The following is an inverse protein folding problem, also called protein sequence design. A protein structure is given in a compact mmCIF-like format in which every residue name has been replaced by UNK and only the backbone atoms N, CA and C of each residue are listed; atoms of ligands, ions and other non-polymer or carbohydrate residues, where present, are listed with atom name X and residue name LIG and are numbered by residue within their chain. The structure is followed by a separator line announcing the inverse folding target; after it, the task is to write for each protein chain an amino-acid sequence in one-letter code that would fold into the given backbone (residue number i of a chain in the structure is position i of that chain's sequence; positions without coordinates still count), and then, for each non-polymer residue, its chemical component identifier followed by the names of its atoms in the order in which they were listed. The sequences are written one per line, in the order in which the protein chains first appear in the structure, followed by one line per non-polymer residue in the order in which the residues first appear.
data_IF_942183438717
#
_entry.id   IF_942183438717
#
_cell.length_a   1.000
_cell.length_b   1.000
_cell.length_c   1.000
_cell.angle_alpha   90.00
_cell.angle_beta   90.00
_cell.angle_gamma   90.00
#
_symmetry.space_group_name_H-M   'P 1'
#
loop_
_entity.id
_entity.type
_entity.pdbx_description
1 polymer ?
#
# COMPACT_ATOMS: atom_id res chain seq x y z
N UNK A 1 -25.19 1.54 22.05
CA UNK A 1 -25.59 0.80 20.98
C UNK A 1 -25.02 0.74 19.51
N UNK A 2 -24.74 1.94 18.94
CA UNK A 2 -24.30 2.31 17.75
C UNK A 2 -22.87 2.33 17.63
N UNK A 3 -21.61 2.19 18.56
CA UNK A 3 -20.70 2.03 18.83
C UNK A 3 -19.73 0.90 18.34
N UNK A 4 -20.41 -0.64 18.51
CA UNK A 4 -20.08 -1.73 18.32
C UNK A 4 -20.24 -1.69 16.94
N UNK A 5 -21.34 -1.54 16.42
CA UNK A 5 -21.59 -1.49 14.71
C UNK A 5 -20.46 -1.06 13.72
N UNK A 6 -20.17 0.17 14.42
CA UNK A 6 -19.49 0.76 13.51
C UNK A 6 -18.09 0.80 13.82
N UNK A 7 -18.06 -0.43 15.06
CA UNK A 7 -16.15 -0.68 14.95
C UNK A 7 -16.36 -1.67 14.64
N UNK A 8 -17.34 -2.52 14.25
CA UNK A 8 -17.15 -3.78 13.35
C UNK A 8 -16.90 -3.47 12.04
N UNK A 9 -17.94 -2.84 11.44
CA UNK A 9 -17.58 -2.41 10.23
C UNK A 9 -16.49 -1.68 9.83
N UNK A 10 -15.52 -0.81 10.46
CA UNK A 10 -14.55 -0.26 10.37
C UNK A 10 -13.57 -1.66 10.06
N UNK A 11 -13.71 -2.78 11.30
CA UNK A 11 -12.46 -3.72 11.27
C UNK A 11 -13.01 -4.53 10.21
N UNK A 12 -14.19 -4.45 9.74
CA UNK A 12 -14.00 -5.54 8.58
C UNK A 12 -13.86 -4.53 7.59
N UNK A 13 -14.06 -3.37 7.01
CA UNK A 13 -13.58 -2.58 5.80
C UNK A 13 -12.15 -2.68 6.05
N UNK A 14 -11.31 -2.26 7.15
CA UNK A 14 -10.20 -2.42 7.06
C UNK A 14 -9.27 -3.56 6.99
N UNK A 15 -9.92 -4.49 7.31
CA UNK A 15 -9.73 -6.30 6.94
C UNK A 15 -9.84 -6.32 5.51
N UNK A 16 -10.99 -5.87 4.94
CA UNK A 16 -11.34 -5.94 3.67
C UNK A 16 -10.90 -5.40 2.99
N UNK A 17 -10.29 -3.82 2.67
CA UNK A 17 -9.48 -3.39 2.19
C UNK A 17 -7.78 -3.66 2.18
N UNK A 18 -7.79 -3.75 3.71
CA UNK A 18 -6.16 -4.02 4.06
C UNK A 18 -6.02 -5.60 2.95
N UNK A 19 -6.57 -6.90 3.19
CA UNK A 19 -5.96 -7.91 2.58
C UNK A 19 -6.62 -7.76 0.50
N UNK A 20 -7.45 -6.94 0.40
CA UNK A 20 -7.81 -6.38 -0.97
C UNK A 20 -7.14 -5.71 -1.71
N UNK A 21 -6.48 -4.66 -0.63
CA UNK A 21 -5.49 -3.61 -1.46
C UNK A 21 -3.78 -4.75 -1.61
N UNK A 22 -3.95 -5.70 -0.54
CA UNK A 22 -2.72 -6.38 -0.13
C UNK A 22 -2.40 -7.80 -1.19
N UNK A 23 -3.84 -8.05 -1.20
CA UNK A 23 -4.28 -9.32 -2.45
C UNK A 23 -3.96 -8.34 -3.92
N UNK A 24 -4.34 -7.33 -4.19
CA UNK A 24 -4.94 -6.77 -5.23
C UNK A 24 -3.12 -6.35 -5.60
N UNK A 25 -2.32 -6.04 -4.91
CA UNK A 25 -0.85 -5.76 -5.34
C UNK A 25 -0.01 -6.52 -4.97
N UNK A 26 -0.62 -7.95 -4.29
CA UNK A 26 0.34 -8.89 -4.96
C UNK A 26 0.01 -9.74 -5.82
N UNK A 27 -1.46 -9.51 -6.38
CA UNK A 27 -1.97 -9.82 -7.81
C UNK A 27 -1.42 -9.11 -9.17
N UNK A 28 -1.30 -7.90 -8.67
CA UNK A 28 -1.02 -6.56 -10.20
C UNK A 28 0.16 -7.14 -9.28
N UNK A 29 1.47 -6.98 -8.71
CA UNK A 29 2.85 -7.19 -8.92
C UNK A 29 2.81 -8.52 -9.04
N UNK A 30 2.52 -9.20 -9.11
CA UNK A 30 2.41 -11.24 -9.31
C UNK A 30 2.62 -12.62 -8.02
N UNK A 31 2.82 -13.54 -7.75
CA UNK A 31 3.19 -14.67 -6.57
C UNK A 31 4.11 -13.86 -5.99
N UNK A 32 4.80 -12.97 -6.18
CA UNK A 32 6.20 -12.62 -5.67
C UNK A 32 6.02 -11.68 -5.11
N UNK A 33 5.13 -10.66 -4.18
CA UNK A 33 5.80 -10.00 -3.24
C UNK A 33 6.90 -9.54 -2.25
N UNK A 34 7.84 -9.44 -3.60
CA UNK A 34 8.91 -9.05 -3.52
C UNK A 34 10.04 -10.86 -3.84
N UNK A 35 10.23 -10.40 -4.99
CA UNK A 35 11.91 -11.27 -5.22
C UNK A 35 12.41 -10.81 -4.25
N UNK A 36 13.41 -11.66 -4.27
CA UNK A 36 14.83 -11.10 -3.09
C UNK A 36 15.12 -10.38 -4.16
N UNK A 37 16.14 -8.77 -3.82
CA UNK A 37 16.72 -8.24 -4.92
C UNK A 37 17.59 -8.30 -6.25
N UNK A 38 17.79 -9.89 -6.04
CA UNK A 38 19.12 -10.62 -6.82
C UNK A 38 18.30 -11.05 -8.00
N UNK A 39 16.92 -11.35 -7.72
CA UNK A 39 16.19 -12.26 -8.65
C UNK A 39 15.35 -11.30 -9.83
N UNK A 40 15.70 -10.21 -9.64
CA UNK A 40 14.54 -8.92 -10.11
C UNK A 40 15.53 -8.82 -11.58
N UNK A 41 14.78 -9.44 -12.83
CA UNK A 41 14.95 -8.75 -13.75
C UNK A 41 15.40 -7.35 -14.10
N UNK A 42 16.50 -6.82 -15.03
CA UNK A 42 16.73 -5.22 -15.24
C UNK A 42 15.23 -4.28 -15.81
N UNK A 43 14.46 -5.30 -16.27
CA UNK A 43 13.17 -3.99 -16.36
C UNK A 43 12.21 -4.01 -15.28
N UNK A 44 11.97 -5.18 -14.42
CA UNK A 44 11.56 -5.47 -13.05
C UNK A 44 12.34 -4.44 -11.94
N UNK A 45 13.41 -4.25 -11.71
CA UNK A 45 14.23 -3.27 -11.19
C UNK A 45 14.14 -2.26 -11.42
N UNK A 46 13.73 -1.64 -12.40
CA UNK A 46 13.47 -0.19 -13.17
C UNK A 46 11.77 0.02 -12.73
N UNK A 47 11.07 -0.94 -12.80
CA UNK A 47 9.74 -0.36 -12.43
C UNK A 47 9.19 -0.36 -11.09
N UNK A 48 10.28 -1.17 -10.46
CA UNK A 48 9.95 -1.26 -9.17
C UNK A 48 11.01 0.16 -8.03
N UNK A 49 11.63 0.81 -8.85
CA UNK A 49 12.52 2.05 -8.59
C UNK A 49 11.63 3.06 -8.70
N UNK A 50 11.26 3.18 -10.23
CA UNK A 50 9.68 4.63 -10.54
C UNK A 50 9.04 4.15 -9.07
N UNK A 51 8.15 2.95 -8.51
CA UNK A 51 6.97 2.69 -7.47
C UNK A 51 8.04 3.31 -6.71
N UNK A 52 8.82 3.19 -5.80
CA UNK A 52 9.43 3.65 -4.72
C UNK A 52 9.45 5.03 -4.89
N UNK A 53 9.83 5.69 -5.94
CA UNK A 53 10.09 6.88 -6.07
C UNK A 53 9.01 8.10 -5.70
N UNK A 54 7.64 7.29 -6.82
CA UNK A 54 6.15 8.03 -6.31
C UNK A 54 6.18 8.26 -4.98
N UNK A 55 6.26 6.31 -4.31
CA UNK A 55 5.84 6.38 -3.16
C UNK A 55 6.56 7.73 -2.16
N UNK A 56 7.83 7.99 -2.50
CA UNK A 56 8.54 8.85 -1.85
C UNK A 56 8.15 9.92 -1.91
N UNK A 57 7.48 10.46 -2.69
CA UNK A 57 6.96 11.99 -3.12
C UNK A 57 5.44 12.00 -2.47
N UNK A 58 4.63 10.62 -2.90
CA UNK A 58 3.34 10.53 -2.04
C UNK A 58 3.17 10.65 -0.48
N UNK A 59 4.10 10.30 -0.11
CA UNK A 59 4.73 10.27 1.48
C UNK A 59 5.18 11.38 2.29
N UNK A 60 5.67 12.51 0.93
CA UNK A 60 6.49 13.72 1.19
C UNK A 60 4.69 14.69 1.30
N UNK A 61 4.50 14.45 0.28
CA UNK A 61 2.84 15.49 0.19
C UNK A 61 1.97 14.60 1.37
N UNK A 62 1.86 13.56 1.78
CA UNK A 62 0.77 13.41 2.77
C UNK A 62 1.53 13.85 4.65
N UNK A 63 3.13 14.29 4.33
CA UNK A 63 3.41 14.44 5.32
C UNK A 63 3.53 16.34 5.68
N UNK A 64 3.33 16.87 4.53
CA UNK A 64 3.01 18.10 4.63
C UNK A 64 1.36 18.59 4.89
N UNK A 65 0.34 17.75 4.04
CA UNK A 65 -0.60 17.60 4.56
C UNK A 65 -1.19 17.48 5.83
N UNK A 66 -0.46 16.56 6.14
CA UNK A 66 -0.56 15.68 8.04
C UNK A 66 0.04 17.46 8.68
N UNK A 67 0.66 18.06 8.45
CA UNK A 67 1.32 19.03 9.40
C UNK A 67 0.53 20.56 9.46
N UNK A 68 0.09 20.55 8.01
CA UNK A 68 -1.37 21.65 7.87
C UNK A 68 -2.20 21.73 8.25
N UNK A 69 -2.86 20.01 8.59
CA UNK A 69 -4.24 20.04 8.89
C UNK A 69 -4.42 19.24 10.86
N UNK A 70 -2.79 19.94 11.12
CA UNK A 70 -2.58 19.91 12.97
C UNK A 70 -2.60 21.42 13.01
#
# INVERSE_FOLDING_TARGET
MNQIFNMVIRQVMRRLVGRGVDAGINRALGPKGGKPRDDLTPEERRRQKQARDTAKRARQAAKITRRLGR
#
